data_IF_938634374936
#
_entry.id   IF_938634374936
#
_cell.length_a   1.000
_cell.length_b   1.000
_cell.length_c   1.000
_cell.angle_alpha   90.00
_cell.angle_beta   90.00
_cell.angle_gamma   90.00
#
_symmetry.space_group_name_H-M   'P 1'
#
loop_
_entity.id
_entity.type
_entity.pdbx_description
1 polymer ?
#
# COMPACT_ATOMS: atom_id res chain seq x y z
N UNK A 1 -19.56 -23.38 2.64
CA UNK A 1 -19.59 -22.02 2.61
C UNK A 1 -18.61 -21.87 2.14
N UNK A 2 -18.53 -20.53 1.49
CA UNK A 2 -17.10 -20.15 0.59
C UNK A 2 -16.23 -19.28 1.61
N UNK A 3 -15.05 -19.57 1.50
CA UNK A 3 -13.54 -19.31 2.54
C UNK A 3 -13.88 -17.84 2.94
N UNK A 4 -13.61 -17.18 3.63
CA UNK A 4 -13.52 -15.96 4.25
C UNK A 4 -12.23 -15.31 3.61
N UNK A 5 -11.46 -14.44 2.77
CA UNK A 5 -10.37 -14.12 2.79
C UNK A 5 -9.95 -12.90 3.62
N UNK A 6 -8.73 -13.60 4.28
CA UNK A 6 -7.99 -12.12 4.69
C UNK A 6 -6.90 -11.58 4.06
N UNK A 7 -6.94 -9.77 4.13
CA UNK A 7 -6.61 -9.36 2.93
C UNK A 7 -6.02 -8.31 3.82
N UNK A 8 -4.50 -8.35 3.60
CA UNK A 8 -3.69 -7.23 3.94
C UNK A 8 -3.68 -6.13 3.31
N UNK A 9 -4.42 -4.72 3.01
CA UNK A 9 -4.49 -3.72 1.93
C UNK A 9 -3.37 -2.70 2.26
N UNK A 10 -2.25 -3.13 2.00
CA UNK A 10 -1.26 -1.81 2.12
C UNK A 10 -1.06 -0.69 1.27
N UNK A 11 -0.20 0.30 2.11
CA UNK A 11 -0.10 1.28 0.97
C UNK A 11 1.38 0.78 -0.07
N UNK A 12 1.87 -0.07 0.12
CA UNK A 12 3.21 -0.18 -1.24
C UNK A 12 2.48 -1.41 -1.38
N UNK A 13 2.42 -2.68 -0.59
CA UNK A 13 2.87 -4.77 -1.00
C UNK A 13 1.20 -4.61 0.03
N UNK A 14 0.34 -5.70 -0.72
CA UNK A 14 -0.96 -6.05 -0.16
C UNK A 14 -0.76 -7.28 0.19
N UNK A 15 -1.37 -8.06 0.76
CA UNK A 15 -1.17 -9.98 1.28
C UNK A 15 -2.43 -10.43 1.14
N UNK A 16 -2.64 -11.71 1.59
CA UNK A 16 -3.66 -12.14 1.47
C UNK A 16 -3.88 -13.49 1.99
N UNK A 17 -4.39 -14.13 2.74
CA UNK A 17 -4.38 -15.35 4.02
C UNK A 17 -5.53 -15.79 3.98
N UNK A 18 -5.77 -17.08 3.64
CA UNK A 18 -7.48 -17.88 4.72
C UNK A 18 -6.83 -19.23 5.62
N UNK A 19 -7.76 -19.44 5.91
CA UNK A 19 -7.74 -20.50 7.29
C UNK A 19 -7.99 -21.66 6.35
N UNK A 20 -7.07 -22.49 6.63
CA UNK A 20 -7.06 -23.84 6.13
C UNK A 20 -6.35 -25.31 7.48
N UNK A 21 -7.45 -26.04 7.83
CA UNK A 21 -7.01 -27.12 8.91
C UNK A 21 -7.01 -26.48 9.91
N UNK A 22 -7.92 -25.01 10.21
CA UNK A 22 -7.25 -24.81 11.60
C UNK A 22 -6.46 -23.58 11.32
N UNK A 23 -5.22 -23.52 10.60
CA UNK A 23 -3.93 -22.70 10.52
C UNK A 23 -4.25 -21.63 9.91
N UNK A 24 -3.86 -20.37 9.95
CA UNK A 24 -3.89 -19.21 8.74
C UNK A 24 -2.54 -19.60 7.57
N UNK A 25 -3.20 -19.46 6.61
CA UNK A 25 -2.22 -19.46 5.53
C UNK A 25 -1.86 -18.63 4.53
N UNK A 26 -0.80 -17.93 4.34
CA UNK A 26 -0.49 -16.93 3.25
C UNK A 26 -0.69 -17.99 2.00
N UNK A 27 -1.46 -16.95 0.64
CA UNK A 27 -1.46 -16.94 -0.49
C UNK A 27 -0.54 -16.29 -1.27
N UNK A 28 -0.01 -17.32 -2.29
CA UNK A 28 0.88 -16.47 -3.20
C UNK A 28 0.02 -16.21 -4.94
N UNK A 29 0.29 -14.90 -4.60
CA UNK A 29 -0.33 -14.46 -6.49
C UNK A 29 -0.07 -15.39 -7.40
N UNK A 30 -0.53 -14.85 -8.38
CA UNK A 30 -0.38 -15.68 -9.64
C UNK A 30 1.24 -15.50 -10.34
N UNK A 31 1.96 -15.26 -9.86
CA UNK A 31 3.03 -14.37 -9.98
C UNK A 31 4.03 -15.24 -8.94
N UNK A 32 3.46 -16.08 -7.74
CA UNK A 32 4.43 -16.90 -7.60
C UNK A 32 4.91 -16.42 -5.91
N UNK A 33 4.51 -14.69 -5.54
CA UNK A 33 4.88 -13.82 -4.42
C UNK A 33 3.49 -14.27 -3.25
N UNK A 34 4.24 -14.17 -2.25
CA UNK A 34 3.50 -14.14 -1.15
C UNK A 34 2.82 -12.91 -0.78
N UNK A 35 3.15 -11.55 -1.53
CA UNK A 35 2.93 -10.32 -1.36
C UNK A 35 2.34 -9.85 -2.90
N UNK A 36 1.87 -8.48 -2.99
CA UNK A 36 1.69 -8.04 -4.51
C UNK A 36 1.72 -6.49 -4.10
N UNK A 37 2.51 -5.46 -5.11
CA UNK A 37 1.93 -4.19 -5.10
C UNK A 37 1.13 -3.32 -5.26
N UNK A 38 0.65 -2.56 -4.45
CA UNK A 38 -0.34 -2.10 -4.57
C UNK A 38 -0.18 -1.04 -5.52
N UNK A 39 -0.37 -1.66 -6.42
CA UNK A 39 -0.29 -0.82 -7.94
C UNK A 39 -1.40 -0.72 -9.22
N UNK A 40 -1.79 0.03 -9.43
CA UNK A 40 -2.87 0.06 -10.69
C UNK A 40 -2.35 0.53 -12.08
N UNK A 41 -2.38 -0.08 -12.86
CA UNK A 41 -2.45 1.36 -14.04
C UNK A 41 -3.10 0.46 -15.26
N UNK A 42 -3.21 1.42 -16.58
CA UNK A 42 -3.72 1.31 -17.46
C UNK A 42 -2.64 1.03 -18.69
N UNK A 43 -2.29 -0.06 -19.41
CA UNK A 43 -1.48 0.07 -20.23
C UNK A 43 -1.59 0.89 -21.44
N UNK A 44 -0.76 0.80 -22.32
CA UNK A 44 -0.76 1.51 -24.03
C UNK A 44 -1.34 1.22 -24.77
N UNK A 45 -2.36 -0.29 -24.60
CA UNK A 45 -3.39 -1.04 -25.23
C UNK A 45 -4.65 -0.82 -24.94
N UNK A 46 -4.82 -0.38 -23.36
CA UNK A 46 -6.09 0.03 -22.75
C UNK A 46 -6.72 -1.15 -21.85
N UNK A 47 -5.52 -1.67 -21.23
CA UNK A 47 -5.60 -2.88 -20.63
C UNK A 47 -5.70 -2.86 -19.39
N UNK A 48 -6.35 -2.94 -18.53
CA UNK A 48 -5.98 -2.83 -16.98
C UNK A 48 -4.98 -3.66 -16.32
N UNK A 49 -3.72 -3.42 -15.59
CA UNK A 49 -3.16 -3.74 -15.07
C UNK A 49 -2.58 -3.25 -13.38
N UNK A 50 -2.46 -4.63 -12.34
CA UNK A 50 -2.58 -4.37 -10.93
C UNK A 50 -1.26 -5.67 -10.69
N UNK A 51 -0.35 -5.07 -9.51
CA UNK A 51 0.61 -5.83 -9.08
C UNK A 51 1.42 -5.17 -9.62
N UNK A 52 1.87 -6.68 -9.77
CA UNK A 52 3.90 -6.53 -10.25
C UNK A 52 3.63 -6.51 -11.40
N UNK A 53 2.62 -6.41 -12.91
CA UNK A 53 3.14 -6.26 -13.53
C UNK A 53 2.77 -4.70 -14.03
N UNK A 54 1.91 -3.67 -13.73
CA UNK A 54 1.48 -2.82 -13.51
C UNK A 54 2.96 -1.76 -12.67
N UNK A 55 3.42 -2.80 -11.70
CA UNK A 55 4.56 -1.56 -11.13
C UNK A 55 5.90 -1.61 -12.06
N UNK A 56 6.02 -3.06 -13.09
CA UNK A 56 7.09 -3.32 -13.97
C UNK A 56 7.11 -1.78 -14.85
N UNK A 57 6.05 -1.74 -15.39
CA UNK A 57 5.86 -0.52 -16.67
C UNK A 57 5.92 0.97 -15.99
N UNK A 58 5.88 1.37 -14.59
CA UNK A 58 6.04 2.40 -13.61
C UNK A 58 6.57 3.34 -14.49
N UNK A 59 8.16 3.07 -14.66
CA UNK A 59 9.22 3.81 -15.21
C UNK A 59 9.11 3.96 -16.58
N UNK A 60 7.99 3.64 -17.33
CA UNK A 60 8.02 3.90 -18.69
C UNK A 60 6.00 4.63 -18.91
N UNK A 61 5.42 4.37 -18.11
CA UNK A 61 4.12 4.99 -18.15
C UNK A 61 3.68 5.35 -16.45
N UNK A 62 4.54 6.65 -16.15
CA UNK A 62 4.26 6.98 -14.95
C UNK A 62 2.96 7.70 -14.44
N UNK A 63 2.68 8.29 -15.21
CA UNK A 63 1.35 9.10 -15.17
C UNK A 63 0.08 8.52 -15.31
N UNK A 64 -0.07 7.30 -15.83
CA UNK A 64 -1.14 6.04 -15.96
C UNK A 64 -0.62 4.35 -15.03
N UNK A 65 0.14 5.35 -13.52
CA UNK A 65 0.42 3.94 -12.85
C UNK A 65 0.57 4.91 -11.45
N UNK A 66 -0.51 4.21 -11.17
CA UNK A 66 -1.01 4.76 -9.41
C UNK A 66 -0.60 3.71 -8.80
N UNK A 67 0.23 4.34 -7.68
CA UNK A 67 0.41 3.77 -6.53
C UNK A 67 0.27 4.47 -4.98
N UNK A 68 0.29 4.28 -4.09
CA UNK A 68 0.58 4.83 -2.59
C UNK A 68 -1.45 5.25 -2.87
N UNK A 69 -2.00 4.42 -2.93
CA UNK A 69 -3.37 5.21 -3.15
C UNK A 69 -3.97 5.35 -1.94
N UNK A 70 -3.28 4.32 -1.35
CA UNK A 70 -4.13 4.14 0.47
C UNK A 70 -4.14 5.60 0.87
N UNK A 71 -2.54 6.67 1.04
CA UNK A 71 -2.66 7.46 1.50
C UNK A 71 -3.29 8.68 1.39
N UNK A 72 -4.40 8.57 0.30
CA UNK A 72 -5.62 9.64 -0.09
C UNK A 72 -7.19 8.84 -0.40
N UNK A 73 -7.11 7.92 0.57
CA UNK A 73 -8.35 7.07 0.52
C UNK A 73 -8.87 7.39 1.72
N UNK A 74 -10.38 8.20 1.64
CA UNK A 74 -11.15 8.95 2.41
C UNK A 74 -10.61 10.14 3.47
N UNK A 75 -9.93 10.72 2.18
CA UNK A 75 -9.23 12.14 2.96
C UNK A 75 -9.55 13.23 1.96
N UNK A 76 -9.82 14.34 2.19
CA UNK A 76 -10.80 15.72 1.59
C UNK A 76 -9.32 15.68 0.67
N UNK A 77 -9.24 16.72 -0.41
CA UNK A 77 -8.69 17.22 -1.59
C UNK A 77 -7.50 17.91 -0.46
N UNK A 78 -8.10 19.03 0.32
CA UNK A 78 -7.41 20.31 0.44
C UNK A 78 -6.59 20.31 1.99
N UNK A 79 -6.25 19.07 2.12
CA UNK A 79 -5.50 18.55 3.15
C UNK A 79 -4.56 18.49 3.07
N UNK A 80 -3.62 19.13 4.28
CA UNK A 80 -1.97 19.59 4.05
C UNK A 80 -0.99 18.22 3.61
N UNK A 81 -1.50 17.10 4.33
CA UNK A 81 -0.63 15.82 4.50
C UNK A 81 -0.95 15.58 2.80
N UNK A 82 -2.50 15.66 1.79
CA UNK A 82 -2.60 15.13 1.19
C UNK A 82 -1.99 16.13 -0.02
N UNK A 83 -2.35 17.61 -0.02
CA UNK A 83 -1.34 18.14 -1.04
C UNK A 83 0.41 17.93 -0.58
N UNK A 84 0.97 17.52 0.08
CA UNK A 84 2.08 17.44 0.20
C UNK A 84 2.45 15.69 -0.24
N UNK A 85 1.18 15.04 -0.11
CA UNK A 85 1.13 13.59 -1.10
C UNK A 85 1.04 13.72 -2.55
N UNK A 86 -0.16 14.79 -2.82
CA UNK A 86 0.07 15.11 -4.77
C UNK A 86 1.16 15.94 -5.06
N UNK A 87 1.79 16.46 -4.53
CA UNK A 87 3.18 16.82 -5.17
C UNK A 87 4.70 16.07 -4.93
N UNK A 88 4.38 14.79 -4.40
CA UNK A 88 4.90 14.04 -4.14
C UNK A 88 4.93 12.58 -5.45
N UNK A 89 3.58 12.76 -6.11
CA UNK A 89 3.40 11.29 -7.48
C UNK A 89 3.09 12.40 -8.71
N UNK A 90 3.87 11.11 -9.74
CA UNK A 90 3.65 11.84 -10.94
C UNK A 90 2.12 11.46 -11.53
N UNK A 91 1.22 11.08 -10.91
CA UNK A 91 -0.03 11.06 -11.66
C UNK A 91 -1.06 11.96 -11.50
N UNK A 92 -1.80 12.56 -12.28
CA UNK A 92 -2.38 13.62 -11.92
C UNK A 92 -3.92 13.17 -11.01
N UNK A 93 -4.21 13.98 -10.10
CA UNK A 93 -5.18 14.40 -8.88
C UNK A 93 -5.61 15.69 -8.84
N UNK A 94 -6.87 15.47 -9.37
CA UNK A 94 -7.85 16.39 -9.02
C UNK A 94 -8.60 16.65 -7.94
N UNK A 95 -9.66 17.95 -7.35
CA UNK A 95 -10.57 18.06 -6.40
C UNK A 95 -11.82 17.52 -7.04
N UNK A 96 -12.86 16.51 -6.40
CA UNK A 96 -13.91 15.65 -6.48
C UNK A 96 -15.00 16.54 -6.36
N UNK A 97 -15.90 16.82 -6.70
CA UNK A 97 -17.19 17.65 -6.45
C UNK A 97 -17.70 17.47 -4.95
N UNK A 98 -17.33 16.57 -4.25
CA UNK A 98 -17.64 16.24 -2.84
C UNK A 98 -16.90 16.89 -1.99
N UNK A 99 -16.05 17.29 -2.32
CA UNK A 99 -14.65 17.92 -1.68
C UNK A 99 -13.50 17.01 -0.82
N UNK A 100 -14.08 15.71 -1.56
CA UNK A 100 -12.80 14.45 -1.63
C UNK A 100 -11.83 14.42 -3.15
N UNK A 101 -11.01 13.86 -3.40
CA UNK A 101 -10.47 13.51 -4.57
C UNK A 101 -10.29 12.59 -5.51
N UNK A 102 -9.88 12.55 -6.82
CA UNK A 102 -10.05 11.75 -8.32
C UNK A 102 -8.71 11.48 -8.83
N UNK A 103 -8.30 10.44 -8.50
CA UNK A 103 -6.83 10.26 -9.40
C UNK A 103 -7.56 9.66 -11.33
N UNK A 104 -6.51 10.26 -11.66
CA UNK A 104 -6.65 9.98 -13.15
C UNK A 104 -5.75 8.57 -13.12
N UNK A 105 -6.80 8.08 -13.99
CA UNK A 105 -6.37 6.27 -14.88
C UNK A 105 -6.96 6.25 -15.84
N UNK A 106 -5.78 6.18 -16.93
CA UNK A 106 -6.71 6.59 -18.69
C UNK A 106 -7.05 7.62 -19.07
N UNK A 107 -8.22 7.24 -19.16
CA UNK A 107 -9.06 8.27 -19.84
C UNK A 107 -10.20 8.53 -18.59
N UNK A 108 -10.00 8.29 -17.44
CA UNK A 108 -10.96 8.36 -16.66
C UNK A 108 -10.60 8.89 -15.02
N UNK A 109 -11.04 9.55 -14.66
CA UNK A 109 -11.16 10.36 -12.95
C UNK A 109 -12.00 8.73 -12.15
N UNK A 110 -11.30 8.78 -11.12
CA UNK A 110 -11.69 7.94 -10.26
C UNK A 110 -11.57 8.19 -9.20
N UNK A 111 -12.42 7.42 -8.28
CA UNK A 111 -11.95 7.83 -6.39
C UNK A 111 -11.06 6.83 -5.85
N UNK A 112 -10.00 7.34 -4.78
CA UNK A 112 -9.31 5.94 -4.11
C UNK A 112 -9.98 5.16 -3.55
N UNK A 113 -11.03 4.63 -3.68
CA UNK A 113 -11.75 3.55 -3.33
C UNK A 113 -12.08 2.85 -4.58
N UNK A 114 -11.86 2.98 -5.91
CA UNK A 114 -12.29 2.15 -6.82
C UNK A 114 -10.58 1.68 -7.56
N UNK A 115 -9.91 2.61 -7.02
CA UNK A 115 -8.51 2.20 -7.22
C UNK A 115 -8.00 1.03 -6.49
N UNK A 116 -8.23 1.20 -4.95
CA UNK A 116 -8.11 0.29 -4.34
C UNK A 116 -8.68 -0.87 -4.37
N UNK A 117 -10.22 -0.62 -5.09
CA UNK A 117 -10.80 -2.09 -5.34
C UNK A 117 -10.18 -3.11 -6.94
N UNK A 118 -9.37 -2.10 -7.35
CA UNK A 118 -8.65 -3.25 -8.70
C UNK A 118 -7.42 -3.68 -7.91
N UNK A 119 -6.78 -3.14 -6.79
CA UNK A 119 -6.03 -3.91 -5.97
C UNK A 119 -6.53 -5.50 -5.61
N UNK A 120 -7.76 -5.10 -4.59
CA UNK A 120 -8.66 -6.31 -4.04
C UNK A 120 -9.33 -7.23 -5.00
N UNK A 121 -9.83 -6.35 -6.16
CA UNK A 121 -10.11 -7.41 -7.40
C UNK A 121 -9.31 -8.40 -7.68
N UNK A 122 -8.00 -7.86 -7.60
CA UNK A 122 -6.37 -9.16 -8.27
C UNK A 122 -6.50 -9.78 -7.16
N UNK A 123 -6.48 -9.26 -6.00
CA UNK A 123 -6.44 -10.42 -4.94
C UNK A 123 -7.03 -11.46 -4.76
N UNK A 124 -8.41 -11.02 -4.85
CA UNK A 124 -9.41 -11.98 -4.92
C UNK A 124 -9.15 -12.96 -6.27
N UNK A 125 -8.88 -12.59 -7.47
CA UNK A 125 -9.10 -13.28 -8.53
C UNK A 125 -7.86 -14.11 -8.22
N UNK A 126 -6.66 -14.19 -8.07
CA UNK A 126 -5.44 -14.94 -7.41
C UNK A 126 -5.90 -15.94 -6.44
N UNK A 127 -6.76 -15.41 -5.85
CA UNK A 127 -7.00 -16.66 -3.97
C UNK A 127 -8.28 -17.33 -4.82
N UNK A 128 -8.83 -16.87 -5.94
CA UNK A 128 -9.96 -17.76 -6.49
C UNK A 128 -9.20 -18.81 -7.10
N UNK A 129 -8.92 -18.38 -8.00
CA UNK A 129 -7.61 -19.14 -8.82
C UNK A 129 -6.86 -20.37 -8.34
N UNK A 130 -6.39 -19.80 -7.26
CA UNK A 130 -5.52 -20.85 -6.11
C UNK A 130 -6.67 -22.30 -5.39
N UNK A 131 -7.41 -21.58 -4.85
CA UNK A 131 -8.08 -22.76 -4.08
C UNK A 131 -9.18 -23.34 -4.67
N UNK A 132 -9.98 -23.07 -5.89
CA UNK A 132 -10.12 -23.61 -7.23
C UNK A 132 -11.95 -23.04 -6.68
N UNK A 133 -12.23 -22.28 -6.03
CA UNK A 133 -13.68 -21.99 -5.69
C UNK A 133 -13.96 -20.27 -5.51
N UNK A 134 -15.17 -19.74 -5.59
CA UNK A 134 -15.91 -18.27 -5.61
C UNK A 134 -15.08 -17.64 -4.10
N UNK A 135 -14.56 -16.69 -4.12
CA UNK A 135 -14.50 -16.01 -2.83
C UNK A 135 -15.66 -14.63 -2.63
N UNK A 136 -16.66 -14.65 -1.87
CA UNK A 136 -17.61 -13.73 -1.70
C UNK A 136 -17.55 -12.72 -0.57
N UNK A 137 -16.64 -13.19 0.85
CA UNK A 137 -16.20 -12.69 1.31
C UNK A 137 -14.90 -12.36 2.13
N UNK A 138 -14.89 -11.19 2.91
CA UNK A 138 -13.86 -10.90 3.34
C UNK A 138 -13.31 -9.78 4.20
N UNK A 139 -12.20 -10.48 5.08
CA UNK A 139 -11.77 -9.18 6.32
C UNK A 139 -10.57 -8.66 5.80
N UNK A 140 -10.59 -7.26 5.87
CA UNK A 140 -9.46 -6.24 5.30
C UNK A 140 -8.97 -4.99 6.22
N UNK A 141 -7.52 -5.23 5.81
CA UNK A 141 -6.90 -4.26 7.43
C UNK A 141 -7.08 -2.91 6.99
N UNK A 142 -7.30 -2.16 8.22
CA UNK A 142 -6.68 -0.54 7.96
C UNK A 142 -5.65 -0.42 9.59
N UNK A 143 -4.81 0.55 9.05
CA UNK A 143 -4.24 1.46 10.09
C UNK A 143 -5.10 1.04 11.24
N UNK A 144 -4.33 1.21 12.52
CA UNK A 144 -5.32 1.23 13.88
C UNK A 144 -5.99 2.96 13.74
N UNK A 145 -5.16 4.07 13.31
CA UNK A 145 -5.71 5.58 13.45
C UNK A 145 -6.42 6.13 12.44
N UNK A 146 -6.64 5.25 11.50
CA UNK A 146 -7.90 5.41 10.42
C UNK A 146 -8.90 5.94 11.33
N UNK A 147 -9.53 7.05 10.76
CA UNK A 147 -10.96 8.05 10.96
C UNK A 147 -11.91 6.99 10.51
N UNK A 148 -13.42 7.43 10.63
CA UNK A 148 -14.67 6.54 10.29
C UNK A 148 -14.82 6.99 8.75
N UNK A 149 -14.40 7.75 8.15
CA UNK A 149 -14.14 8.18 6.53
C UNK A 149 -13.40 7.42 6.04
N UNK A 150 -12.19 7.09 6.12
CA UNK A 150 -11.24 6.38 5.80
C UNK A 150 -11.63 4.86 5.86
N UNK A 151 -12.03 4.19 6.94
CA UNK A 151 -12.69 3.18 6.99
C UNK A 151 -13.64 2.57 6.50
N UNK A 152 -15.00 4.14 6.29
CA UNK A 152 -15.99 4.05 5.59
C UNK A 152 -15.78 3.00 3.76
N UNK A 153 -14.54 4.25 3.24
CA UNK A 153 -13.51 4.13 2.03
C UNK A 153 -13.03 3.16 1.93
N UNK A 154 -12.46 2.88 2.66
CA UNK A 154 -11.82 1.43 2.42
C UNK A 154 -12.90 -0.27 2.41
N UNK A 155 -13.97 0.23 3.63
CA UNK A 155 -15.36 -1.29 3.23
C UNK A 155 -15.51 -1.00 1.67
N UNK A 156 -16.38 0.07 1.25
CA UNK A 156 -16.34 0.48 0.11
C UNK A 156 -15.50 -0.26 -1.02
N UNK A 157 -14.53 0.21 -0.81
CA UNK A 157 -13.55 -0.67 -1.83
C UNK A 157 -13.96 -2.08 -2.12
N UNK A 158 -13.88 -2.63 -0.58
CA UNK A 158 -14.13 -3.90 -0.80
C UNK A 158 -15.39 -4.59 -1.65
N UNK A 159 -16.38 -3.55 -1.31
CA UNK A 159 -17.80 -3.52 -1.89
C UNK A 159 -17.76 -3.79 -3.42
N UNK A 160 -16.89 -2.72 -4.12
CA UNK A 160 -16.69 -2.37 -5.53
C UNK A 160 -15.78 -3.66 -6.26
N UNK A 161 -15.24 -4.21 -5.24
CA UNK A 161 -14.11 -5.47 -5.23
C UNK A 161 -15.06 -6.86 -5.27
N UNK A 162 -16.34 -6.64 -4.99
CA UNK A 162 -17.87 -7.59 -4.95
C UNK A 162 -17.09 -8.69 -4.03
N UNK A 163 -16.67 -7.70 -3.05
CA UNK A 163 -16.89 -8.60 -1.55
C UNK A 163 -17.49 -8.38 -0.27
N UNK A 164 -18.45 -9.09 0.09
CA UNK A 164 -18.85 -8.86 1.25
C UNK A 164 -17.94 -8.45 2.82
N UNK A 165 -17.66 -7.56 2.85
CA UNK A 165 -16.88 -6.95 4.13
C UNK A 165 -17.32 -7.51 5.32
N UNK A 166 -16.77 -8.63 5.91
CA UNK A 166 -17.56 -9.29 7.29
C UNK A 166 -16.66 -8.18 8.03
N UNK A 167 -15.93 -7.38 7.75
CA UNK A 167 -14.54 -6.82 9.12
C UNK A 167 -13.69 -5.82 8.69
N UNK A 168 -13.35 -4.51 9.07
CA UNK A 168 -12.63 -3.56 9.05
C UNK A 168 -11.75 -4.26 10.46
N UNK A 169 -10.67 -5.12 9.98
CA UNK A 169 -9.90 -4.97 11.18
C UNK A 169 -8.54 -4.03 11.57
N UNK A 170 -8.20 -3.61 12.74
CA UNK A 170 -7.01 -2.97 12.71
C UNK A 170 -5.84 -3.30 12.36
N UNK A 171 -4.75 -2.91 11.78
CA UNK A 171 -3.18 -3.85 11.43
C UNK A 171 -2.34 -4.34 12.48
N UNK A 172 -2.01 -3.06 13.58
CA UNK A 172 -1.58 -3.82 14.79
C UNK A 172 -2.80 -5.11 15.96
N UNK A 173 -3.84 -4.85 15.68
CA UNK A 173 -4.77 -6.04 16.38
C UNK A 173 -4.67 -6.83 14.95
N UNK A 174 -4.40 -7.01 14.17
CA UNK A 174 -4.54 -8.27 13.03
C UNK A 174 -2.99 -8.74 13.28
N UNK A 175 -1.92 -8.03 13.57
CA UNK A 175 -0.54 -8.66 13.73
C UNK A 175 -0.39 -9.17 15.41
N UNK A 176 -1.13 -8.79 15.99
CA UNK A 176 -1.06 -9.29 17.54
C UNK A 176 -2.21 -10.71 17.23
N UNK A 177 -3.06 -10.98 16.21
CA UNK A 177 -3.58 -12.22 16.48
C UNK A 177 -2.84 -13.23 16.06
N UNK A 178 -2.00 -12.70 14.84
CA UNK A 178 -1.30 -13.89 13.98
C UNK A 178 -0.09 -13.96 15.19
N UNK A 179 0.34 -13.54 16.19
CA UNK A 179 1.34 -13.34 17.19
C UNK A 179 0.72 -14.10 18.06
N UNK A 180 -0.41 -14.40 18.90
CA UNK A 180 -1.31 -14.73 19.85
C UNK A 180 -2.08 -15.89 19.01
N UNK A 181 -1.53 -16.25 18.31
CA UNK A 181 -2.64 -17.83 17.45
C UNK A 181 -2.43 -18.69 17.97
N UNK A 182 -1.08 -18.92 18.24
CA UNK A 182 -0.47 -20.11 19.32
C UNK A 182 0.08 -20.39 20.72
N UNK A 183 -0.17 -19.36 21.21
CA UNK A 183 0.45 -18.78 22.53
C UNK A 183 -0.74 -19.43 23.53
N UNK A 184 -0.22 -19.07 24.76
CA UNK A 184 -0.87 -20.22 25.66
C UNK A 184 -0.82 -19.47 27.57
N UNK A 185 -0.26 -18.34 27.04
CA UNK A 185 -0.17 -17.36 28.36
C UNK A 185 -0.46 -16.01 27.81
N UNK A 186 -1.12 -15.28 28.92
CA UNK A 186 -1.55 -13.70 28.72
C UNK A 186 0.37 -13.03 28.50
N UNK A 187 -0.23 -12.42 27.80
CA UNK A 187 1.16 -11.46 27.36
C UNK A 187 0.65 -10.01 27.19
N UNK A 188 1.60 -9.32 27.48
CA UNK A 188 1.67 -7.66 27.01
C UNK A 188 2.25 -7.55 25.58
N UNK A 189 2.01 -6.97 24.91
CA UNK A 189 2.73 -7.10 23.58
C UNK A 189 2.46 -5.14 23.30
N UNK A 190 3.76 -4.42 22.53
CA UNK A 190 3.65 -3.52 21.80
C UNK A 190 4.14 -3.91 20.64
N UNK A 191 2.61 -3.88 19.71
CA UNK A 191 3.21 -3.87 18.18
C UNK A 191 3.42 -2.03 17.47
N UNK A 192 4.87 -2.15 17.11
CA UNK A 192 4.92 -1.10 16.37
C UNK A 192 5.20 -1.57 15.00
N UNK A 193 4.25 -0.96 13.99
CA UNK A 193 4.07 -1.43 12.79
C UNK A 193 4.65 0.33 12.18
N UNK A 194 5.81 0.30 11.02
CA UNK A 194 6.78 1.36 10.05
C UNK A 194 6.19 0.72 8.81
N UNK A 195 5.15 1.05 8.46
CA UNK A 195 4.83 0.97 6.73
C UNK A 195 5.22 1.16 5.61
N UNK A 196 4.90 1.47 4.27
CA UNK A 196 4.78 1.97 3.31
C UNK A 196 4.72 3.90 3.39
N UNK A 197 3.96 3.91 4.37
CA UNK A 197 3.17 5.24 4.26
C UNK A 197 2.18 5.57 5.89
N UNK A 198 1.67 4.35 6.52
CA UNK A 198 1.46 4.59 7.86
C UNK A 198 1.95 4.35 8.54
N UNK A 199 2.47 5.22 10.13
CA UNK A 199 2.97 4.35 11.34
C UNK A 199 1.78 4.20 12.13
N UNK A 200 1.93 3.24 12.82
CA UNK A 200 1.05 2.79 14.24
C UNK A 200 1.92 2.30 15.10
N UNK A 201 1.59 2.65 16.70
CA UNK A 201 2.21 2.20 18.13
C UNK A 201 0.64 1.52 18.68
N UNK A 202 0.93 0.28 19.12
CA UNK A 202 -0.14 -0.11 19.88
C UNK A 202 0.07 -0.62 21.40
N UNK A 203 -0.23 -0.66 22.09
CA UNK A 203 0.14 -1.48 23.73
C UNK A 203 -1.42 -2.52 23.41
N UNK A 204 -1.32 -3.63 23.63
CA UNK A 204 -2.09 -4.55 23.43
C UNK A 204 -2.07 -5.89 24.44
N UNK A 205 -3.10 -5.99 25.02
CA UNK A 205 -2.96 -7.57 25.67
C UNK A 205 -3.06 -8.45 24.96
N UNK A 206 -2.80 -9.51 24.84
CA UNK A 206 -3.30 -10.71 24.52
C UNK A 206 -3.55 -11.91 25.09
N UNK A 207 -5.02 -11.69 25.33
CA UNK A 207 -5.63 -12.48 26.93
C UNK A 207 -6.28 -14.13 26.22
N UNK A 208 -5.38 -14.89 26.85
CA UNK A 208 -5.87 -16.60 26.46
C UNK A 208 -7.19 -16.64 27.17
N UNK A 209 -8.30 -17.18 26.80
CA UNK A 209 -9.28 -17.67 27.89
C UNK A 209 -8.88 -19.32 27.66
N UNK A 210 -9.55 -20.19 28.88
CA UNK A 210 -9.36 -21.59 28.91
C UNK A 210 -9.85 -22.13 27.79
N UNK A 211 -9.84 -22.27 26.87
CA UNK A 211 -10.80 -22.92 26.14
C UNK A 211 -10.39 -22.43 24.30
N UNK A 212 -9.30 -21.90 23.64
CA UNK A 212 -8.98 -21.51 23.10
C UNK A 212 -9.98 -20.23 22.17
N UNK A 213 -10.47 -19.07 23.26
CA UNK A 213 -11.59 -18.34 22.76
C UNK A 213 -10.23 -17.36 23.36
N UNK A 214 -9.12 -16.96 22.78
CA UNK A 214 -8.38 -15.66 23.19
C UNK A 214 -9.17 -14.27 22.68
N UNK A 215 -8.81 -13.31 23.33
CA UNK A 215 -9.05 -11.88 23.46
C UNK A 215 -8.02 -11.00 23.02
N UNK A 216 -8.33 -10.16 22.77
CA UNK A 216 -7.16 -8.97 22.45
C UNK A 216 -7.90 -7.75 22.55
N UNK A 217 -7.24 -6.92 23.96
CA UNK A 217 -7.56 -5.58 24.13
C UNK A 217 -6.36 -4.83 23.77
N UNK A 218 -6.92 -3.71 23.38
CA UNK A 218 -6.01 -2.64 22.94
C UNK A 218 -6.19 -2.01 23.95
N UNK A 219 -4.95 -1.62 24.83
CA UNK A 219 -4.91 -0.62 26.01
C UNK A 219 -4.78 0.78 25.41
N UNK A 220 -4.03 1.06 24.26
CA UNK A 220 -3.31 2.32 23.86
C UNK A 220 -3.10 1.93 22.45
N UNK A 221 -3.59 3.48 21.74
CA UNK A 221 -3.18 3.34 19.74
C UNK A 221 -2.39 4.62 19.92
N UNK A 222 -1.52 4.95 18.99
CA UNK A 222 -0.98 6.19 18.21
C UNK A 222 -0.05 5.89 16.87
N UNK A 223 0.13 7.01 16.39
CA UNK A 223 0.42 7.53 15.08
C UNK A 223 0.22 7.70 14.08
N UNK A 224 1.06 7.98 12.85
CA UNK A 224 0.29 9.00 11.76
C UNK A 224 0.38 8.14 10.69
N UNK A 225 -1.09 8.82 10.00
CA UNK A 225 -1.40 7.91 9.06
C UNK A 225 -0.85 8.74 7.56
N UNK A 226 0.43 9.70 7.69
CA UNK A 226 1.23 10.48 6.36
C UNK A 226 2.53 10.10 6.75
N UNK A 227 2.97 9.05 7.68
CA UNK A 227 4.24 8.81 8.33
C UNK A 227 5.07 7.44 7.51
N UNK A 228 5.68 6.92 6.62
CA UNK A 228 6.04 5.60 6.46
C UNK A 228 7.04 5.78 5.80
N UNK A 229 7.80 4.05 4.67
CA UNK A 229 8.90 4.32 4.06
C UNK A 229 9.07 5.29 3.07
N UNK A 230 7.91 5.64 2.46
CA UNK A 230 7.63 6.69 1.23
C UNK A 230 8.21 7.95 1.77
N UNK A 231 8.10 8.29 2.84
CA UNK A 231 8.99 10.15 3.14
C UNK A 231 10.31 10.00 3.61
N UNK A 232 10.53 8.31 3.92
CA UNK A 232 12.24 7.94 4.10
C UNK A 232 12.50 8.21 2.04
N UNK A 233 12.03 7.48 1.54
CA UNK A 233 12.28 7.52 0.02
C UNK A 233 12.41 9.07 -0.57
N UNK A 234 11.30 9.33 -0.23
CA UNK A 234 11.24 10.72 -0.72
C UNK A 234 12.57 12.00 -0.42
N UNK A 235 12.94 11.72 1.00
CA UNK A 235 14.25 12.48 1.31
C UNK A 235 15.66 12.00 0.64
N UNK A 236 15.61 10.90 0.06
CA UNK A 236 16.77 10.12 -0.04
C UNK A 236 16.42 10.64 -1.79
N UNK A 237 15.29 10.99 -2.67
CA UNK A 237 14.97 11.54 -4.00
C UNK A 237 15.85 12.89 -3.73
N UNK A 238 15.34 13.20 -2.45
CA UNK A 238 15.24 14.72 -3.05
C UNK A 238 17.02 15.49 -2.56
N UNK A 239 17.52 14.20 -2.07
CA UNK A 239 19.20 14.60 -1.77
C UNK A 239 19.94 14.08 -2.83
N UNK A 240 19.29 12.97 -3.65
CA UNK A 240 19.80 12.47 -5.38
C UNK A 240 19.76 13.70 -5.86
N UNK A 241 18.34 14.51 -6.24
CA UNK A 241 18.33 15.49 -6.70
C UNK A 241 19.26 16.50 -6.75
N UNK A 242 19.00 16.96 -5.47
CA UNK A 242 19.90 17.99 -5.16
C UNK A 242 21.66 18.14 -5.36
N UNK A 243 21.94 16.65 -5.04
CA UNK A 243 23.49 16.42 -5.52
C UNK A 243 23.48 16.42 -7.45
N UNK A 244 22.84 15.79 -7.53
CA UNK A 244 22.69 15.90 -9.32
C UNK A 244 23.00 17.52 -9.82
N UNK A 245 22.44 18.07 -9.07
CA UNK A 245 21.42 19.71 -9.50
C UNK A 245 22.93 20.18 -9.49
N UNK A 246 23.61 19.72 -8.37
CA UNK A 246 25.03 20.76 -8.42
C UNK A 246 26.28 20.17 -9.54
N UNK A 247 25.92 18.66 -9.21
CA UNK A 247 27.40 18.55 -9.95
C UNK A 247 26.90 18.76 -11.94
N UNK A 248 25.67 18.32 -12.26
CA UNK A 248 25.26 18.81 -13.72
C UNK A 248 24.91 20.21 -13.97
N UNK A 249 24.16 20.55 -13.18
CA UNK A 249 23.32 22.50 -12.95
C UNK A 249 21.94 21.93 -14.29
N UNK A 250 21.53 20.43 -13.89
CA UNK A 250 19.91 20.33 -14.45
C UNK A 250 19.27 19.61 -13.31
N UNK A 251 18.10 20.69 -13.30
CA UNK A 251 17.01 20.31 -12.05
C UNK A 251 16.24 18.91 -12.97
N UNK A 252 16.12 17.78 -12.49
CA UNK A 252 15.47 16.62 -12.64
C UNK A 252 13.84 16.21 -12.67
N UNK A 253 13.95 17.11 -11.34
CA UNK A 253 12.05 16.95 -10.39
C UNK A 253 11.67 17.12 -11.18
N UNK A 254 11.29 17.77 -12.31
CA UNK A 254 10.39 18.52 -13.19
C UNK A 254 9.78 17.82 -14.35
N UNK A 255 10.90 16.78 -14.40
CA UNK A 255 10.80 15.36 -15.20
C UNK A 255 10.23 14.25 -14.77
N UNK A 256 8.80 13.89 -15.28
CA UNK A 256 8.26 12.70 -14.88
C UNK A 256 9.12 11.10 -14.87
N UNK A 257 9.83 11.56 -15.78
CA UNK A 257 10.70 9.81 -16.19
C UNK A 257 11.71 9.63 -15.34
N UNK A 258 12.48 10.95 -15.16
CA UNK A 258 13.32 11.16 -14.01
C UNK A 258 13.12 10.68 -12.81
N UNK A 259 12.13 11.35 -12.66
CA UNK A 259 11.35 11.34 -11.00
C UNK A 259 11.01 9.63 -10.62
N UNK A 260 10.38 9.21 -11.71
CA UNK A 260 10.26 7.70 -11.21
C UNK A 260 10.82 6.99 -11.14
N UNK A 261 12.64 7.05 -12.25
CA UNK A 261 13.62 6.51 -11.96
C UNK A 261 14.29 7.33 -10.65
N UNK A 262 14.45 7.90 -9.85
CA UNK A 262 14.59 8.19 -8.75
C UNK A 262 13.99 7.68 -8.00
N UNK A 263 13.07 7.41 -7.94
CA UNK A 263 11.82 6.73 -6.49
C UNK A 263 11.90 5.18 -6.76
N UNK A 264 12.66 4.83 -7.87
CA UNK A 264 12.79 3.00 -7.64
C UNK A 264 14.40 2.92 -7.38
N UNK A 265 15.05 4.17 -7.73
CA UNK A 265 16.87 3.66 -7.13
C UNK A 265 16.96 4.03 -5.50
N UNK A 266 16.10 5.20 -5.60
CA UNK A 266 15.74 5.95 -4.07
C UNK A 266 15.32 4.24 -2.68
N UNK A 267 14.28 3.77 -3.37
CA UNK A 267 13.75 2.68 -2.60
C UNK A 267 14.43 1.47 -2.79
N UNK A 268 15.04 1.04 -3.95
CA UNK A 268 16.52 0.02 -3.57
C UNK A 268 17.50 0.55 -2.70
N UNK A 269 18.20 1.81 -2.90
CA UNK A 269 18.93 1.85 -2.55
C UNK A 269 18.61 1.99 -0.80
N UNK A 270 17.58 2.69 0.01
CA UNK A 270 17.04 2.48 1.33
C UNK A 270 16.71 1.17 1.72
N UNK A 271 16.80 0.55 1.23
CA UNK A 271 16.16 -1.47 1.22
C UNK A 271 17.74 -2.17 1.53
N UNK A 272 18.94 -1.67 0.03
CA UNK A 272 19.99 -2.23 0.55
C UNK A 272 20.94 -1.97 1.91
N UNK A 273 21.12 -0.26 2.17
CA UNK A 273 21.38 0.29 3.38
C UNK A 273 20.84 -0.59 4.90
N UNK A 274 19.69 -1.16 4.38
CA UNK A 274 19.22 -2.16 5.55
C UNK A 274 20.39 -2.87 5.96
N UNK A 275 21.13 -3.82 5.21
CA UNK A 275 22.03 -4.51 5.94
C UNK A 275 23.74 -4.18 5.24
N UNK A 276 24.04 -3.51 3.76
CA UNK A 276 25.08 -2.83 3.84
C UNK A 276 25.26 -1.36 4.50
N UNK A 277 26.64 -1.24 4.57
CA UNK A 277 27.28 -0.01 5.30
C UNK A 277 27.04 1.17 4.15
N UNK A 278 26.87 0.92 2.92
CA UNK A 278 27.13 1.65 1.21
C UNK A 278 26.02 1.25 0.73
N UNK A 279 26.08 2.10 -0.49
CA UNK A 279 25.42 1.25 -1.98
C UNK A 279 25.51 2.35 -2.89
N UNK A 280 25.80 1.72 -4.14
CA UNK A 280 25.87 2.80 -5.64
C UNK A 280 24.49 3.12 -6.37
N UNK A 281 23.76 4.15 -6.09
CA UNK A 281 23.11 4.83 -6.83
C UNK A 281 23.60 5.03 -8.22
N UNK A 282 22.92 4.16 -9.13
CA UNK A 282 22.95 4.06 -11.22
C UNK A 282 22.30 4.04 -11.79
N UNK A 283 21.81 5.49 -12.36
CA UNK A 283 20.64 5.77 -12.68
C UNK A 283 21.00 6.46 -14.38
N UNK A 284 21.53 5.39 -15.18
CA UNK A 284 22.44 5.59 -16.45
C UNK A 284 21.73 6.36 -17.51
N UNK A 285 21.51 7.48 -18.31
CA UNK A 285 21.01 8.43 -18.94
C UNK A 285 19.25 8.81 -18.48
N UNK A 286 19.79 9.33 -16.66
CA UNK A 286 18.28 9.76 -16.42
C UNK A 286 17.78 10.99 -16.59
N UNK A 287 18.56 11.59 -17.61
CA UNK A 287 18.07 12.76 -18.79
C UNK A 287 18.79 13.37 -19.47
N UNK A 288 18.55 13.75 -20.70
CA UNK A 288 18.99 14.60 -21.19
C UNK A 288 19.63 16.02 -21.92
N UNK A 289 20.25 16.39 -22.03
CA UNK A 289 19.92 18.48 -22.53
C UNK A 289 20.17 18.63 -23.77
N UNK A 290 20.22 19.41 -24.27
CA UNK A 290 19.95 19.99 -25.07
C UNK A 290 21.52 19.95 -26.42
N UNK A 291 21.86 19.45 -25.81
CA UNK A 291 23.00 18.55 -26.34
C UNK A 291 23.07 17.10 -26.86
N UNK A 292 22.25 16.75 -26.50
CA UNK A 292 21.71 15.29 -26.23
C UNK A 292 21.51 13.95 -25.13
#
# INVERSE_FOLDING_TARGET
>A
MSKILGIDLGTTNSAMAVMRGGEPQILENAEGARTTPSVVAISKTGERLAGLIARRQAVTNPKNTVYQIKRFIGHTFDEANVQKDVAAVPFEVRKATNGGLEVKLGENWLRPEEISAMILQKLKADAEKRLGEPITEAVITVPAYFNDAQRAATRDAGKIAGLDVKRIINEPTAAALAYGFNKKKDEKVVVFDFGGGTFDISVLEVVMAEGNEGSIEVRSTDGDAHLGGKDIDQKIIDWLAVEFQKESGIDVRNDPLARQRLDEAAEKAKIELSTATDTEVNIPFITSDASG
#
